data_IF_015434788995
#
_entry.id   IF_015434788995
#
_cell.length_a   1.000
_cell.length_b   1.000
_cell.length_c   1.000
_cell.angle_alpha   90.00
_cell.angle_beta   90.00
_cell.angle_gamma   90.00
#
_symmetry.space_group_name_H-M   'P 1'
#
loop_
_entity.id
_entity.type
_entity.pdbx_description
1 polymer ?
#
# COMPACT_ATOMS: atom_id res chain seq x y z
N UNK A 1 -11.40 5.80 6.75
CA UNK A 1 -10.02 4.93 7.02
C UNK A 1 -10.16 4.34 8.19
N UNK A 2 -8.90 3.38 8.50
CA UNK A 2 -9.66 2.04 9.91
C UNK A 2 -9.76 2.95 11.12
N UNK A 3 -11.09 2.84 11.58
CA UNK A 3 -11.78 3.30 13.03
C UNK A 3 -11.44 2.50 14.03
N UNK A 4 -11.24 2.96 15.17
CA UNK A 4 -11.26 1.81 16.67
C UNK A 4 -12.54 2.20 17.30
N UNK A 5 -13.23 1.37 18.05
CA UNK A 5 -14.09 1.92 18.28
C UNK A 5 -13.74 2.17 19.94
N UNK A 6 -14.13 3.78 20.15
CA UNK A 6 -14.39 4.42 21.52
C UNK A 6 -15.60 4.18 22.57
N UNK A 7 -15.30 3.80 23.63
CA UNK A 7 -16.34 3.81 24.97
C UNK A 7 -15.86 4.72 25.99
N UNK A 8 -16.57 6.06 26.38
CA UNK A 8 -16.67 6.91 27.35
C UNK A 8 -15.09 7.63 27.43
N UNK A 9 -14.24 7.94 26.10
CA UNK A 9 -13.18 8.36 25.79
C UNK A 9 -11.62 7.07 25.69
N UNK A 10 -12.47 6.14 25.84
CA UNK A 10 -11.02 4.55 25.69
C UNK A 10 -11.35 3.66 24.38
N UNK A 11 -10.47 3.49 23.94
CA UNK A 11 -10.44 1.96 23.03
C UNK A 11 -10.78 0.96 24.05
N UNK A 12 -12.01 0.53 22.51
CA UNK A 12 -12.39 -0.88 23.54
C UNK A 12 -11.61 -2.16 23.05
N UNK A 13 -11.05 -1.86 22.19
CA UNK A 13 -9.90 -2.89 21.37
C UNK A 13 -11.14 -3.70 20.10
N UNK A 14 -12.29 -3.10 19.97
CA UNK A 14 -12.75 -3.31 18.64
C UNK A 14 -13.04 -2.27 17.40
N UNK A 15 -12.75 -2.95 16.24
CA UNK A 15 -12.70 -2.02 14.97
C UNK A 15 -13.61 -1.76 14.27
N UNK A 16 -14.15 -0.47 14.04
CA UNK A 16 -15.23 -0.57 13.41
C UNK A 16 -14.98 -0.57 11.36
N UNK A 17 -15.56 -1.46 11.40
CA UNK A 17 -15.69 -1.78 9.73
C UNK A 17 -16.38 -0.81 9.01
N UNK A 18 -15.52 -0.87 7.44
CA UNK A 18 -14.87 -1.61 6.91
C UNK A 18 -13.05 -1.70 7.37
N UNK A 19 -12.33 -2.75 8.17
CA UNK A 19 -11.04 -2.30 8.03
C UNK A 19 -10.16 -2.36 6.53
N UNK A 20 -9.11 -1.02 6.86
CA UNK A 20 -8.12 -0.65 6.28
C UNK A 20 -7.28 -1.26 5.62
N UNK A 21 -7.34 -2.54 5.68
CA UNK A 21 -6.62 -3.61 4.78
C UNK A 21 -7.05 -4.30 3.92
N UNK A 22 -6.08 -4.99 2.38
CA UNK A 22 -6.36 -5.78 1.59
C UNK A 22 -7.76 -5.00 0.67
N UNK A 23 -8.86 -5.64 0.41
CA UNK A 23 -9.94 -5.25 -0.01
C UNK A 23 -10.07 -4.01 0.56
N UNK A 24 -10.22 -3.75 2.10
CA UNK A 24 -10.56 -2.59 2.99
C UNK A 24 -10.17 -1.27 2.53
N UNK A 25 -8.57 -1.61 1.99
CA UNK A 25 -7.85 -0.08 1.37
C UNK A 25 -8.42 0.07 -0.01
N UNK A 26 -9.02 -0.75 -0.43
CA UNK A 26 -9.68 -0.63 -1.81
C UNK A 26 -11.16 0.19 -1.69
N UNK A 27 -11.89 -0.33 -0.98
CA UNK A 27 -13.06 0.17 -0.56
C UNK A 27 -13.10 2.06 0.08
N UNK A 28 -11.83 2.04 0.80
CA UNK A 28 -11.75 3.66 1.06
C UNK A 28 -11.15 4.34 0.12
N UNK A 29 -9.77 3.89 -0.56
CA UNK A 29 -9.72 5.04 -1.84
C UNK A 29 -10.93 4.92 -2.66
N UNK A 30 -11.68 4.22 -2.96
CA UNK A 30 -12.56 4.18 -3.95
C UNK A 30 -13.59 5.82 -3.27
N UNK A 31 -14.15 5.86 -2.12
CA UNK A 31 -14.36 6.55 -1.36
C UNK A 31 -14.12 8.49 -1.60
N UNK A 32 -12.46 8.28 -1.31
CA UNK A 32 -11.44 8.97 -1.63
C UNK A 32 -11.70 9.33 -2.85
N UNK A 33 -11.02 8.54 -4.12
CA UNK A 33 -11.62 8.74 -5.43
C UNK A 33 -12.95 9.66 -5.68
N UNK A 34 -14.04 9.26 -5.45
CA UNK A 34 -15.28 9.95 -5.22
C UNK A 34 -15.33 11.36 -4.93
N UNK A 35 -14.67 11.44 -3.55
CA UNK A 35 -15.10 12.72 -3.27
C UNK A 35 -13.77 13.88 -3.35
N UNK A 36 -13.04 13.36 -4.12
CA UNK A 36 -11.55 14.63 -4.34
C UNK A 36 -11.65 14.35 -6.31
N UNK A 37 -12.25 13.75 -6.71
CA UNK A 37 -12.15 13.30 -8.32
C UNK A 37 -10.29 12.75 -8.67
N UNK A 38 -10.14 11.25 -8.06
CA UNK A 38 -8.88 10.98 -7.88
C UNK A 38 -8.80 10.07 -9.13
N UNK A 39 -8.23 10.25 -10.10
CA UNK A 39 -7.94 9.49 -11.07
C UNK A 39 -6.72 8.17 -10.80
N UNK A 40 -7.54 7.05 -10.92
CA UNK A 40 -6.64 6.27 -10.01
C UNK A 40 -5.56 5.78 -11.23
N UNK A 41 -5.79 5.56 -12.79
CA UNK A 41 -4.72 5.45 -13.41
C UNK A 41 -3.76 6.41 -13.46
N UNK A 42 -3.52 7.54 -12.83
CA UNK A 42 -2.73 8.43 -12.97
C UNK A 42 -1.89 8.39 -11.44
N UNK A 43 -2.57 7.69 -11.00
CA UNK A 43 -2.12 7.12 -9.42
C UNK A 43 -0.79 6.56 -9.01
N UNK A 44 0.76 6.23 -8.15
CA UNK A 44 1.06 5.56 -7.75
C UNK A 44 0.86 5.07 -6.67
N UNK A 45 1.11 3.70 -6.49
CA UNK A 45 1.02 3.01 -5.48
C UNK A 45 2.25 2.44 -5.10
N UNK A 46 2.65 2.64 -3.66
CA UNK A 46 3.94 1.93 -3.29
C UNK A 46 3.42 1.29 -1.55
N UNK A 47 4.39 -0.03 -1.99
CA UNK A 47 4.05 -1.14 -0.86
C UNK A 47 4.85 -2.20 -1.01
N UNK A 48 5.07 -2.93 0.52
CA UNK A 48 6.06 -3.85 0.61
C UNK A 48 4.77 -5.35 0.60
N UNK A 49 4.10 -5.24 1.13
CA UNK A 49 3.02 -6.53 1.31
C UNK A 49 2.26 -6.79 0.00
N UNK A 50 2.00 -8.00 -0.32
CA UNK A 50 1.19 -8.85 -1.32
C UNK A 50 -0.25 -8.61 -0.59
N UNK A 51 -0.19 -8.32 0.27
CA UNK A 51 -1.71 -8.02 1.12
C UNK A 51 -2.52 -6.86 0.24
N UNK A 52 -1.74 -6.11 -0.27
CA UNK A 52 -2.21 -4.53 -0.89
C UNK A 52 -2.24 -5.25 -2.56
N UNK A 53 -2.31 -6.24 -2.95
CA UNK A 53 -2.39 -6.77 -4.14
C UNK A 53 -3.62 -6.31 -5.20
N UNK A 54 -4.66 -5.96 -4.37
CA UNK A 54 -5.83 -6.11 -4.72
C UNK A 54 -5.47 -4.41 -5.11
N UNK A 55 -5.18 -3.13 -4.70
CA UNK A 55 -4.92 -1.87 -4.86
C UNK A 55 -3.84 -1.53 -5.86
N UNK A 56 -2.33 -2.09 -5.91
CA UNK A 56 -2.04 -2.61 -6.79
C UNK A 56 -2.42 -3.05 -8.20
N UNK A 57 -3.39 -4.22 -8.22
CA UNK A 57 -4.25 -3.94 -9.65
C UNK A 57 -4.88 -3.28 -9.87
N UNK A 58 -5.27 -1.81 -9.27
CA UNK A 58 -6.06 -0.69 -9.62
C UNK A 58 -5.73 0.39 -10.06
N UNK A 59 -3.89 0.40 -9.89
CA UNK A 59 -3.77 1.64 -9.63
C UNK A 59 -3.22 1.92 -11.01
N UNK A 60 -2.62 2.90 -11.81
CA UNK A 60 -1.59 2.90 -13.00
C UNK A 60 -0.32 2.91 -13.08
N UNK A 61 0.40 3.03 -11.47
CA UNK A 61 1.91 2.90 -11.84
C UNK A 61 1.77 2.63 -10.29
N UNK A 62 1.32 0.89 -10.07
CA UNK A 62 1.62 0.07 -9.47
C UNK A 62 3.69 0.09 -8.99
N UNK A 63 3.81 0.08 -7.79
CA UNK A 63 5.51 0.35 -7.17
C UNK A 63 5.35 -1.27 -5.58
N UNK A 64 6.26 -1.97 -6.12
CA UNK A 64 7.08 -2.87 -5.25
C UNK A 64 7.84 -2.22 -4.08
N UNK A 65 8.35 -2.10 -2.85
CA UNK A 65 9.30 -1.65 -2.51
C UNK A 65 9.63 -2.14 -1.13
N UNK A 66 10.84 -2.73 -1.00
CA UNK A 66 11.14 -3.63 -0.61
C UNK A 66 10.02 -4.96 -0.47
N UNK A 67 9.66 -5.50 -1.16
CA UNK A 67 8.46 -6.92 -1.12
C UNK A 67 8.98 -8.33 -0.35
N UNK A 68 7.91 -8.26 0.08
CA UNK A 68 7.77 -9.66 0.84
C UNK A 68 8.00 -10.99 -0.15
N UNK A 69 8.14 -11.83 0.19
CA UNK A 69 8.49 -13.02 -1.15
C UNK A 69 7.38 -13.32 -1.88
N UNK A 70 6.21 -13.15 -1.44
CA UNK A 70 5.11 -13.23 -2.69
C UNK A 70 5.02 -11.77 -3.25
N UNK A 71 4.79 -10.67 -2.64
CA UNK A 71 5.01 -9.50 -3.61
C UNK A 71 5.52 -9.58 -4.44
N UNK A 72 7.33 -9.62 -4.29
CA UNK A 72 8.62 -9.98 -4.96
C UNK A 72 8.26 -10.64 -6.27
N UNK A 73 7.60 -12.17 -6.24
CA UNK A 73 6.90 -13.16 -7.29
C UNK A 73 6.12 -12.39 -8.17
N UNK A 74 4.82 -11.34 -7.50
CA UNK A 74 4.36 -10.93 -8.01
C UNK A 74 4.25 -10.15 -8.65
N UNK A 75 5.02 -9.03 -8.56
CA UNK A 75 5.67 -8.27 -9.40
C UNK A 75 7.03 -8.08 -10.37
N UNK A 76 7.49 -9.27 -9.94
CA UNK A 76 8.06 -9.85 -11.57
C UNK A 76 7.00 -10.09 -12.50
N UNK A 77 6.02 -11.43 -12.07
CA UNK A 77 5.18 -12.21 -12.85
C UNK A 77 4.36 -10.79 -13.86
N UNK A 78 4.01 -9.86 -12.78
CA UNK A 78 3.49 -8.44 -13.91
C UNK A 78 4.49 -7.34 -14.17
N UNK A 79 5.68 -7.32 -14.72
CA UNK A 79 6.60 -6.81 -14.79
C UNK A 79 6.88 -5.40 -13.74
N UNK A 80 5.97 -5.34 -12.63
CA UNK A 80 6.01 -4.50 -11.82
C UNK A 80 7.12 -3.90 -11.61
N UNK A 81 7.37 -2.42 -11.45
CA UNK A 81 8.55 -1.79 -10.66
C UNK A 81 8.86 -2.67 -9.21
N UNK A 82 10.11 -3.18 -9.27
CA UNK A 82 10.52 -3.35 -7.89
C UNK A 82 11.85 -2.44 -7.37
N UNK A 83 11.45 -2.23 -6.17
CA UNK A 83 12.69 -1.03 -5.58
C UNK A 83 13.24 -1.53 -4.25
N UNK A 84 14.00 -2.13 -4.23
CA UNK A 84 15.19 -2.56 -3.01
C UNK A 84 15.62 -1.95 -2.40
N UNK A 85 15.82 -1.04 -0.88
CA UNK A 85 16.31 -0.23 -0.23
C UNK A 85 17.23 -0.61 0.56
N UNK A 86 18.62 -0.71 0.57
CA UNK A 86 19.29 -1.18 2.05
C UNK A 86 19.65 0.63 2.66
N UNK A 87 19.81 -0.27 3.84
CA UNK A 87 20.64 0.75 4.64
C UNK A 87 22.23 0.52 4.52
N UNK A 88 23.24 1.99 4.20
CA UNK A 88 24.20 1.52 4.28
C UNK A 88 24.72 1.28 5.90
N UNK A 89 25.84 1.78 5.77
CA UNK A 89 26.88 1.44 7.04
C UNK A 89 26.49 2.66 7.90
N UNK A 90 26.41 3.86 6.95
CA UNK A 90 26.35 5.34 7.97
C UNK A 90 24.80 5.86 8.17
N UNK A 91 23.96 4.55 7.84
CA UNK A 91 22.43 4.99 8.35
C UNK A 91 21.71 5.35 7.47
N UNK A 92 22.69 5.83 5.95
CA UNK A 92 21.51 6.59 4.90
C UNK A 92 20.90 4.90 4.06
N UNK A 93 19.98 5.33 3.45
CA UNK A 93 19.10 4.85 2.43
C UNK A 93 19.57 4.94 0.90
N UNK A 94 20.34 3.99 0.59
CA UNK A 94 20.40 3.86 -1.03
C UNK A 94 19.32 3.30 -1.80
N UNK A 95 19.17 3.95 -2.97
CA UNK A 95 18.65 2.46 -3.92
C UNK A 95 19.45 2.14 -5.05
N UNK A 96 19.99 1.01 -4.96
CA UNK A 96 20.95 0.40 -5.95
C UNK A 96 20.48 0.85 -7.53
N UNK A 97 18.98 0.96 -7.54
CA UNK A 97 18.67 1.48 -9.04
C UNK A 97 18.49 2.79 -9.74
N UNK A 98 18.58 3.74 -8.70
CA UNK A 98 18.04 5.03 -9.14
C UNK A 98 19.26 5.51 -10.00
N UNK A 99 19.91 5.29 -10.72
CA UNK A 99 20.75 5.73 -12.57
C UNK A 99 19.79 5.86 -13.40
#
# INVERSE_FOLDING_TARGET
>A
FTQLETKGGRLTGQIVEPLCFGEGKVHWIQQLVEHQGIDLARSWFYTDSVTDRPLLERVGHPVAVNPDPRLYRLGVRRGWPIRLFTLDDSGSTTDPEAQ
#
